data_IF_691160126868
#
_entry.id   IF_691160126868
#
_cell.length_a   1.000
_cell.length_b   1.000
_cell.length_c   1.000
_cell.angle_alpha   90.00
_cell.angle_beta   90.00
_cell.angle_gamma   90.00
#
_symmetry.space_group_name_H-M   'P 1'
#
loop_
_entity.id
_entity.type
_entity.pdbx_description
1 polymer ?
#
# COMPACT_ATOMS: atom_id res chain seq x y z
N UNK A 1 -48.60 28.83 -1.24
CA UNK A 1 -47.64 28.97 -1.94
C UNK A 1 -46.85 29.66 -1.40
N UNK A 2 -45.29 29.57 -0.86
CA UNK A 2 -44.92 29.84 -0.09
C UNK A 2 -43.42 29.43 -0.98
N UNK A 3 -42.43 30.56 -1.50
CA UNK A 3 -41.71 29.70 -2.41
C UNK A 3 -40.33 29.60 -1.42
N UNK A 4 -40.24 28.10 -1.35
CA UNK A 4 -38.94 27.72 -0.94
C UNK A 4 -38.28 27.69 -2.53
N UNK A 5 -36.95 28.67 -1.91
CA UNK A 5 -36.05 29.21 -2.71
C UNK A 5 -35.23 29.79 -1.80
N UNK A 6 -35.04 29.26 -1.11
CA UNK A 6 -33.57 29.79 -0.09
C UNK A 6 -32.39 28.22 -0.04
N UNK A 7 -31.99 28.63 -1.51
CA UNK A 7 -30.84 28.13 -1.81
C UNK A 7 -29.93 29.06 -1.10
N UNK A 8 -29.55 28.43 0.14
CA UNK A 8 -28.66 29.14 1.42
C UNK A 8 -27.70 28.23 1.06
N UNK A 9 -26.61 29.22 0.06
CA UNK A 9 -25.42 29.12 -0.31
C UNK A 9 -24.65 28.87 0.72
N UNK A 10 -23.86 27.95 1.02
CA UNK A 10 -23.02 27.75 2.17
C UNK A 10 -21.87 28.74 2.05
N UNK A 11 -21.89 29.74 3.31
CA UNK A 11 -21.45 30.70 3.56
C UNK A 11 -19.94 30.52 3.39
N UNK A 12 -19.34 29.52 3.86
CA UNK A 12 -18.03 28.36 3.73
C UNK A 12 -17.25 28.29 1.84
N UNK A 13 -18.47 28.11 1.48
CA UNK A 13 -18.11 27.85 0.20
C UNK A 13 -18.06 29.15 -0.90
N UNK A 14 -18.77 30.06 -0.41
CA UNK A 14 -18.36 31.35 -0.82
C UNK A 14 -17.27 32.16 -0.65
N UNK A 15 -17.00 31.86 0.70
CA UNK A 15 -15.15 32.51 0.84
C UNK A 15 -14.34 31.35 0.22
N UNK A 16 -14.70 29.70 -0.09
CA UNK A 16 -13.73 29.22 -0.73
C UNK A 16 -13.25 29.77 -2.61
N UNK A 17 -14.81 30.35 -2.91
CA UNK A 17 -14.58 30.71 -4.54
C UNK A 17 -13.57 32.49 -4.32
N UNK A 18 -14.29 32.93 -3.16
CA UNK A 18 -13.19 34.09 -3.15
C UNK A 18 -11.90 34.12 -2.76
N UNK A 19 -11.20 33.23 -2.19
CA UNK A 19 -10.24 32.24 -2.00
C UNK A 19 -9.44 31.62 -3.17
N UNK A 20 -10.45 31.24 -3.83
CA UNK A 20 -9.64 30.70 -5.17
C UNK A 20 -9.23 32.29 -5.86
N UNK A 21 -10.75 33.04 -6.10
CA UNK A 21 -10.29 34.22 -7.10
C UNK A 21 -9.05 35.09 -6.87
N UNK A 22 -8.25 35.21 -5.26
CA UNK A 22 -7.12 35.51 -4.44
C UNK A 22 -6.66 34.94 -5.46
N UNK A 23 -6.28 33.71 -5.07
CA UNK A 23 -5.10 32.84 -5.90
C UNK A 23 -4.63 32.71 -7.50
N UNK A 24 -5.88 33.39 -8.04
CA UNK A 24 -6.31 33.29 -9.57
C UNK A 24 -5.43 34.82 -10.13
N UNK A 25 -5.50 35.62 -9.23
CA UNK A 25 -4.92 37.18 -9.40
C UNK A 25 -3.52 36.77 -8.70
N UNK A 26 -3.20 36.44 -7.59
CA UNK A 26 -1.68 36.13 -7.70
C UNK A 26 -0.64 35.30 -8.90
N UNK A 27 -1.35 34.39 -9.88
CA UNK A 27 -0.62 33.51 -10.69
C UNK A 27 -0.86 34.45 -12.18
N UNK A 28 0.25 34.80 -12.86
CA UNK A 28 0.01 35.69 -13.74
C UNK A 28 -0.20 34.43 -15.43
N UNK A 29 -1.29 35.06 -16.09
CA UNK A 29 -1.25 34.38 -17.39
C UNK A 29 -2.53 33.24 -17.71
N UNK A 30 -3.13 33.55 -16.94
CA UNK A 30 -3.91 32.05 -16.45
C UNK A 30 -5.28 32.43 -17.54
N UNK A 31 -5.70 31.84 -18.18
CA UNK A 31 -7.01 32.05 -18.75
C UNK A 31 -8.05 32.02 -17.91
N UNK A 32 -9.28 32.95 -18.93
CA UNK A 32 -10.32 33.49 -17.76
C UNK A 32 -11.21 32.21 -17.59
N UNK A 33 -11.76 31.98 -16.69
CA UNK A 33 -12.65 31.19 -15.98
C UNK A 33 -12.65 31.81 -14.74
N UNK A 34 -14.71 31.52 -14.29
CA UNK A 34 -15.43 31.57 -13.69
C UNK A 34 -15.79 30.65 -12.33
N UNK A 35 -14.65 30.56 -11.28
CA UNK A 35 -15.32 29.63 -10.48
C UNK A 35 -16.72 28.88 -10.18
N UNK A 36 -16.66 27.97 -9.80
CA UNK A 36 -18.25 27.60 -9.27
C UNK A 36 -18.24 27.23 -7.82
N UNK A 37 -19.27 27.47 -7.51
CA UNK A 37 -19.89 26.87 -5.76
C UNK A 37 -20.19 25.14 -6.21
N UNK A 38 -19.86 24.22 -5.14
CA UNK A 38 -20.61 22.88 -5.23
C UNK A 38 -21.82 23.55 -4.33
N UNK A 39 -22.55 22.10 -5.22
CA UNK A 39 -24.08 21.94 -4.69
C UNK A 39 -23.92 21.62 -2.80
N UNK A 40 -22.66 20.73 -2.44
CA UNK A 40 -21.98 20.63 -1.07
C UNK A 40 -22.88 19.30 -0.82
N UNK A 41 -23.10 18.84 0.04
CA UNK A 41 -23.75 17.59 0.74
C UNK A 41 -25.46 17.92 0.79
N UNK A 42 -25.89 16.99 0.08
CA UNK A 42 -27.47 16.87 -0.04
C UNK A 42 -28.05 17.06 1.18
N UNK A 43 -29.24 17.50 1.23
CA UNK A 43 -30.29 18.35 2.36
C UNK A 43 -30.70 16.51 2.96
N UNK A 44 -31.04 15.42 2.15
CA UNK A 44 -30.98 14.58 2.47
C UNK A 44 -29.98 13.17 3.03
N UNK A 45 -29.26 13.48 2.60
CA UNK A 45 -27.74 12.65 3.55
C UNK A 45 -27.44 13.92 4.94
N UNK A 46 -27.60 14.43 4.85
CA UNK A 46 -27.31 15.69 6.66
C UNK A 46 -28.68 14.80 7.11
N UNK A 47 -29.90 14.89 6.93
CA UNK A 47 -31.03 14.40 7.69
C UNK A 47 -30.89 13.06 7.79
N UNK A 48 -30.48 12.16 6.98
CA UNK A 48 -30.34 10.45 7.15
C UNK A 48 -29.32 10.66 7.95
N UNK A 49 -28.10 11.17 8.06
CA UNK A 49 -26.80 11.19 9.13
C UNK A 49 -27.29 11.77 10.18
N UNK A 50 -28.20 12.42 10.55
CA UNK A 50 -28.62 13.36 11.51
C UNK A 50 -29.25 12.05 12.73
N UNK A 51 -30.59 11.36 11.78
CA UNK A 51 -31.11 10.29 12.20
C UNK A 51 -30.24 9.29 12.73
N UNK A 52 -29.02 8.87 11.90
CA UNK A 52 -28.14 7.80 12.05
C UNK A 52 -27.96 8.15 13.99
N UNK A 53 -26.69 9.64 14.14
CA UNK A 53 -26.34 10.06 15.01
C UNK A 53 -26.64 10.28 15.97
N UNK A 54 -28.41 10.66 16.10
CA UNK A 54 -28.96 10.94 17.61
C UNK A 54 -29.48 9.16 17.55
N UNK A 55 -29.95 8.34 17.51
CA UNK A 55 -30.10 7.46 17.58
C UNK A 55 -29.98 6.87 18.78
N UNK A 56 -28.74 7.15 19.00
CA UNK A 56 -28.26 6.42 20.88
C UNK A 56 -29.16 7.39 21.96
N UNK A 57 -29.81 8.41 21.47
CA UNK A 57 -30.77 8.69 22.20
C UNK A 57 -32.05 8.16 22.66
N UNK A 58 -32.64 7.53 21.54
CA UNK A 58 -33.75 6.56 22.08
C UNK A 58 -33.02 4.96 22.77
N UNK A 59 -31.78 5.11 22.95
CA UNK A 59 -31.31 3.75 23.58
C UNK A 59 -30.67 3.91 25.47
N UNK A 60 -30.98 5.87 25.66
CA UNK A 60 -30.41 6.30 27.07
C UNK A 60 -28.90 6.96 26.87
N UNK A 61 -28.56 6.92 25.42
CA UNK A 61 -26.73 7.45 25.56
C UNK A 61 -26.73 8.54 25.15
N UNK A 62 -27.33 9.72 26.00
CA UNK A 62 -26.81 11.03 25.33
C UNK A 62 -25.70 11.21 25.11
N UNK A 63 -24.58 11.11 26.35
CA UNK A 63 -23.32 11.65 25.80
C UNK A 63 -22.68 11.07 24.97
N UNK A 64 -23.17 10.33 24.01
CA UNK A 64 -22.46 9.86 22.18
C UNK A 64 -22.98 10.70 21.18
N UNK A 65 -23.96 11.72 21.91
CA UNK A 65 -24.83 12.31 20.70
C UNK A 65 -24.29 13.63 20.49
N UNK A 66 -23.91 14.72 21.31
CA UNK A 66 -23.01 16.03 21.15
C UNK A 66 -21.91 15.89 20.30
N UNK A 67 -21.09 14.87 20.79
CA UNK A 67 -19.63 14.98 19.88
C UNK A 67 -19.94 14.67 18.81
N UNK A 68 -20.86 13.64 18.07
CA UNK A 68 -20.96 13.18 17.46
C UNK A 68 -21.72 13.92 16.41
N UNK A 69 -22.55 14.69 16.19
CA UNK A 69 -23.10 15.80 16.10
C UNK A 69 -22.65 16.93 15.41
N UNK A 70 -21.24 17.62 16.61
CA UNK A 70 -20.53 18.53 16.08
C UNK A 70 -19.52 17.95 15.08
N UNK A 71 -18.94 16.83 15.51
CA UNK A 71 -17.73 16.35 14.40
C UNK A 71 -18.47 16.07 13.15
N UNK A 72 -20.20 15.86 12.32
CA UNK A 72 -20.69 15.68 11.46
C UNK A 72 -20.92 17.03 10.74
N UNK A 73 -21.25 17.85 11.67
CA UNK A 73 -21.09 19.14 10.84
C UNK A 73 -20.08 19.70 10.89
N UNK A 74 -18.89 19.53 11.58
CA UNK A 74 -17.39 20.10 10.82
C UNK A 74 -17.40 19.44 9.55
N UNK A 75 -17.66 18.16 9.74
CA UNK A 75 -17.14 17.40 8.14
C UNK A 75 -17.80 17.84 6.95
N UNK A 76 -19.41 18.24 7.22
CA UNK A 76 -20.45 18.88 5.78
C UNK A 76 -19.96 19.53 5.82
N UNK A 77 -19.12 20.88 6.63
CA UNK A 77 -18.66 22.25 6.00
C UNK A 77 -17.66 21.95 5.40
N UNK A 78 -16.87 21.51 5.75
CA UNK A 78 -15.23 20.81 5.13
C UNK A 78 -15.52 20.72 3.95
N UNK A 79 -16.48 19.18 3.72
CA UNK A 79 -16.86 18.69 2.58
C UNK A 79 -17.40 19.90 1.79
N UNK A 80 -18.31 20.51 1.76
CA UNK A 80 -18.69 21.99 0.43
C UNK A 80 -17.56 22.22 0.36
N UNK A 81 -16.68 23.10 1.29
CA UNK A 81 -15.06 23.23 0.95
C UNK A 81 -14.20 22.58 -0.17
N UNK A 82 -14.38 21.60 0.45
CA UNK A 82 -13.17 20.59 -0.60
C UNK A 82 -13.95 20.36 -2.01
N UNK A 83 -15.29 20.04 -1.80
CA UNK A 83 -16.09 19.32 -3.32
C UNK A 83 -15.94 20.68 -4.43
N UNK A 84 -16.35 21.94 -3.55
CA UNK A 84 -16.13 23.35 -4.72
C UNK A 84 -14.84 23.61 -4.71
N UNK A 85 -13.36 23.31 -4.26
CA UNK A 85 -12.34 23.34 -4.94
C UNK A 85 -12.04 22.12 -6.31
N UNK A 86 -12.18 21.19 -5.52
CA UNK A 86 -12.15 19.81 -6.50
C UNK A 86 -12.84 19.90 -7.56
N UNK A 87 -14.00 20.74 -7.81
CA UNK A 87 -15.08 20.93 -8.83
C UNK A 87 -14.37 21.84 -9.66
N UNK A 88 -13.74 22.76 -9.74
CA UNK A 88 -13.14 24.23 -9.91
C UNK A 88 -11.89 23.33 -10.72
N UNK A 89 -10.91 22.78 -9.94
CA UNK A 89 -9.70 22.02 -10.05
C UNK A 89 -10.20 21.21 -11.63
N UNK A 90 -11.30 20.34 -11.45
CA UNK A 90 -11.63 19.53 -12.69
C UNK A 90 -12.25 20.31 -14.00
N UNK A 91 -13.09 21.75 -13.70
CA UNK A 91 -13.12 22.79 -15.10
C UNK A 91 -12.66 23.90 -15.33
N UNK A 92 -11.84 23.89 -14.54
CA UNK A 92 -10.68 24.38 -15.00
C UNK A 92 -9.45 24.96 -16.27
N UNK A 93 -9.75 25.64 -17.45
CA UNK A 93 -8.97 25.14 -18.71
C UNK A 93 -7.80 25.69 -18.33
N UNK A 94 -6.78 25.76 -17.27
CA UNK A 94 -5.55 26.05 -17.08
C UNK A 94 -5.24 24.55 -16.61
N UNK A 95 -6.03 23.94 -16.41
CA UNK A 95 -5.32 22.82 -15.42
C UNK A 95 -5.06 22.31 -14.37
N UNK A 96 -5.32 23.04 -13.33
CA UNK A 96 -4.71 23.60 -11.85
C UNK A 96 -4.58 22.03 -10.92
N UNK A 97 -3.94 21.63 -10.19
CA UNK A 97 -3.90 20.65 -9.51
C UNK A 97 -4.13 20.99 -8.09
N UNK A 98 -4.51 19.70 -7.09
CA UNK A 98 -4.49 20.22 -5.96
C UNK A 98 -4.00 19.31 -5.14
N UNK A 99 -3.11 19.53 -3.41
CA UNK A 99 -3.20 18.64 -2.69
C UNK A 99 -3.48 18.21 -1.57
N UNK A 100 -3.90 17.54 -0.71
CA UNK A 100 -4.29 17.06 0.22
C UNK A 100 -3.42 17.69 1.31
N UNK A 101 -3.37 19.13 2.10
CA UNK A 101 -2.69 19.43 3.42
C UNK A 101 -2.95 19.38 4.18
N UNK A 102 -2.59 18.85 5.39
CA UNK A 102 -2.82 19.08 6.95
C UNK A 102 -2.61 19.83 7.27
N UNK A 103 -3.42 20.42 8.49
CA UNK A 103 -3.64 21.83 9.06
C UNK A 103 -3.53 21.41 10.90
N UNK A 104 -3.28 20.05 11.26
CA UNK A 104 -3.45 20.01 12.73
C UNK A 104 -1.49 20.14 12.83
N UNK A 105 -0.77 19.86 13.86
CA UNK A 105 0.41 19.66 14.32
C UNK A 105 0.88 18.37 14.11
N UNK A 106 -0.26 17.64 14.10
CA UNK A 106 -0.35 16.28 13.71
C UNK A 106 -1.22 15.54 12.97
N UNK A 107 -1.27 14.99 11.86
CA UNK A 107 -2.65 14.12 11.30
C UNK A 107 -2.46 12.83 11.53
N UNK A 108 -3.48 12.06 10.97
CA UNK A 108 -3.72 10.69 10.93
C UNK A 108 -2.82 10.13 10.14
N UNK A 109 -2.32 8.78 10.06
CA UNK A 109 -1.45 8.31 9.15
C UNK A 109 -2.19 7.92 7.63
N UNK A 110 -3.23 7.92 8.02
CA UNK A 110 -4.63 7.66 6.33
C UNK A 110 -4.29 8.97 5.73
N UNK A 111 -4.12 10.09 6.60
CA UNK A 111 -3.95 11.42 5.98
C UNK A 111 -2.97 11.89 5.52
N UNK A 112 -1.67 11.73 6.67
CA UNK A 112 -0.65 11.52 6.02
C UNK A 112 0.20 11.19 4.43
N UNK A 113 -0.73 9.81 4.29
CA UNK A 113 -0.23 8.93 3.24
C UNK A 113 -0.70 9.89 1.97
N UNK A 114 -2.14 10.32 1.88
CA UNK A 114 -2.99 10.81 0.92
C UNK A 114 -2.19 12.21 0.56
N UNK A 115 -1.51 13.00 1.59
CA UNK A 115 -0.99 13.96 1.84
C UNK A 115 0.73 14.04 0.78
N UNK A 116 1.06 13.16 1.15
CA UNK A 116 2.37 13.00 0.43
C UNK A 116 2.62 12.87 -0.92
N UNK A 117 1.66 12.59 -1.62
CA UNK A 117 1.31 12.78 -3.24
C UNK A 117 1.63 14.31 -3.84
N UNK A 118 1.29 15.53 -2.86
CA UNK A 118 1.45 16.82 -3.33
C UNK A 118 0.56 17.07 -4.22
N UNK A 119 0.91 17.89 -4.89
CA UNK A 119 -0.13 18.48 -5.97
C UNK A 119 -0.55 17.90 -7.43
N UNK A 120 -0.85 16.62 -7.00
CA UNK A 120 -1.28 15.63 -8.34
C UNK A 120 -2.29 15.68 -8.77
N UNK A 121 -3.69 15.68 -7.65
CA UNK A 121 -5.19 15.33 -7.65
C UNK A 121 -6.00 16.34 -8.76
N UNK A 122 -6.19 15.81 -9.64
CA UNK A 122 -7.43 16.78 -10.54
C UNK A 122 -8.74 16.73 -10.16
N UNK A 123 -9.82 15.50 -9.41
CA UNK A 123 -10.87 15.70 -9.28
C UNK A 123 -11.50 14.88 -8.31
N UNK A 124 -12.34 15.38 -7.59
CA UNK A 124 -12.82 14.35 -6.47
C UNK A 124 -12.49 13.18 -6.36
N UNK A 125 -13.01 12.25 -7.34
CA UNK A 125 -12.39 10.52 -7.68
C UNK A 125 -10.90 10.35 -7.64
N UNK A 126 -10.15 11.29 -8.47
CA UNK A 126 -8.70 10.91 -8.38
C UNK A 126 -8.40 11.43 -6.82
N UNK A 127 -8.48 12.11 -5.93
CA UNK A 127 -8.46 12.47 -4.27
C UNK A 127 -9.14 11.48 -3.30
N UNK A 128 -10.37 10.68 -3.88
CA UNK A 128 -11.23 9.89 -2.87
C UNK A 128 -11.94 10.43 -2.05
N UNK A 129 -12.30 11.59 -2.43
CA UNK A 129 -14.06 12.38 -2.20
C UNK A 129 -15.35 11.53 -1.89
N UNK A 130 -15.60 10.89 -2.66
CA UNK A 130 -16.73 9.70 -2.68
C UNK A 130 -16.14 8.61 -3.39
N UNK A 131 -16.94 7.13 -2.51
CA UNK A 131 -17.26 6.21 -3.24
C UNK A 131 -15.72 5.11 -3.72
N UNK A 132 -14.58 5.49 -3.04
CA UNK A 132 -13.07 5.68 -3.75
C UNK A 132 -12.12 4.81 -2.39
N UNK A 133 -12.98 4.76 -1.47
CA UNK A 133 -11.62 4.07 -0.02
C UNK A 133 -10.69 4.97 0.20
N UNK A 134 -11.02 6.36 -0.03
CA UNK A 134 -9.84 7.23 0.55
C UNK A 134 -10.54 8.88 0.74
N UNK A 135 -11.95 8.54 1.32
CA UNK A 135 -12.52 9.53 2.11
C UNK A 135 -12.26 10.54 2.83
N UNK A 136 -12.59 11.73 3.01
CA UNK A 136 -12.56 12.08 4.44
C UNK A 136 -13.26 11.78 5.72
N UNK A 137 -12.79 11.30 6.81
CA UNK A 137 -13.60 11.18 7.61
C UNK A 137 -14.53 11.96 8.90
N UNK A 138 -14.69 11.53 9.29
CA UNK A 138 -15.70 13.17 10.59
C UNK A 138 -14.39 14.33 11.26
N UNK A 139 -13.44 13.16 12.10
CA UNK A 139 -12.26 13.90 12.39
C UNK A 139 -11.10 14.23 11.80
N UNK A 140 -11.17 14.16 10.44
CA UNK A 140 -10.07 14.85 9.42
C UNK A 140 -9.87 16.33 9.51
N UNK A 141 -8.51 16.71 9.32
CA UNK A 141 -8.14 18.10 9.35
C UNK A 141 -7.19 18.22 8.14
N UNK A 142 -7.17 17.73 7.17
CA UNK A 142 -6.47 18.07 5.86
C UNK A 142 -7.54 18.99 4.96
N UNK A 143 -7.30 20.15 4.70
CA UNK A 143 -7.47 20.92 3.85
C UNK A 143 -7.02 20.38 2.10
N UNK A 144 -7.59 21.15 1.14
CA UNK A 144 -7.38 21.03 -0.06
C UNK A 144 -7.06 22.08 -0.72
N UNK A 145 -6.01 22.22 -1.57
CA UNK A 145 -4.72 23.80 -2.11
C UNK A 145 -4.82 23.31 -3.30
N UNK A 146 -5.19 24.04 -4.51
CA UNK A 146 -4.82 23.99 -5.40
C UNK A 146 -3.72 24.99 -5.87
N UNK A 147 -2.84 24.62 -7.23
CA UNK A 147 -1.72 25.14 -7.41
C UNK A 147 -2.18 25.06 -8.80
N UNK A 148 -1.87 26.07 -9.50
CA UNK A 148 -1.83 26.42 -11.21
C UNK A 148 0.03 25.94 -11.68
N UNK A 149 0.83 25.58 -10.64
CA UNK A 149 2.49 25.76 -11.13
C UNK A 149 2.50 24.64 -10.00
N UNK A 150 2.32 23.34 -9.83
CA UNK A 150 2.66 22.18 -8.89
C UNK A 150 4.72 21.90 -8.70
N UNK A 151 5.28 22.45 -9.32
CA UNK A 151 6.81 23.02 -9.42
C UNK A 151 7.11 24.13 -8.45
N UNK A 152 6.37 24.79 -8.01
CA UNK A 152 6.23 26.06 -7.51
C UNK A 152 5.60 25.88 -5.98
N UNK A 153 4.99 25.20 -5.88
CA UNK A 153 4.01 25.48 -4.96
C UNK A 153 4.31 24.64 -3.60
N UNK A 154 4.56 25.56 -2.79
CA UNK A 154 4.72 25.31 -1.18
C UNK A 154 3.82 25.41 -0.07
N UNK A 155 4.05 25.24 0.68
CA UNK A 155 3.57 25.76 1.85
C UNK A 155 4.14 25.41 2.93
N UNK A 156 4.51 26.44 3.96
CA UNK A 156 5.56 26.60 4.96
C UNK A 156 4.64 25.30 5.92
N UNK A 157 5.52 24.16 6.27
CA UNK A 157 5.69 23.38 7.39
C UNK A 157 4.81 22.15 6.69
N UNK A 158 4.56 22.45 5.20
CA UNK A 158 4.31 21.11 4.77
C UNK A 158 5.44 20.56 3.32
N UNK A 159 5.58 19.24 4.02
CA UNK A 159 6.93 18.85 2.80
C UNK A 159 6.23 17.30 2.58
N UNK A 160 5.97 17.58 1.18
CA UNK A 160 4.80 16.21 0.75
C UNK A 160 5.87 14.79 0.55
N UNK A 161 7.31 15.66 0.17
CA UNK A 161 8.67 14.54 0.09
C UNK A 161 8.90 13.81 1.44
N UNK A 162 8.84 15.03 2.53
CA UNK A 162 9.50 13.79 3.57
C UNK A 162 8.03 12.98 3.98
N UNK A 163 6.74 13.06 3.50
CA UNK A 163 5.48 12.81 3.94
C UNK A 163 6.01 11.17 3.17
N UNK A 164 6.57 11.19 1.64
CA UNK A 164 6.38 10.22 1.11
C UNK A 164 7.43 9.22 1.40
N UNK A 165 8.54 9.84 1.59
CA UNK A 165 9.65 8.73 2.31
C UNK A 165 9.24 7.88 3.41
N UNK A 166 8.43 8.20 4.55
CA UNK A 166 8.11 7.66 5.70
C UNK A 166 7.01 6.69 5.21
N UNK A 167 6.28 6.56 4.02
CA UNK A 167 5.35 6.35 2.82
C UNK A 167 6.23 4.75 2.72
N UNK A 168 7.19 5.56 2.07
CA UNK A 168 8.06 4.77 0.88
C UNK A 168 8.69 3.15 2.25
N UNK A 169 9.17 4.07 3.19
CA UNK A 169 10.00 3.10 4.38
C UNK A 169 8.55 1.94 5.11
N UNK A 170 7.61 2.40 4.95
CA UNK A 170 6.58 1.46 5.45
C UNK A 170 5.94 0.33 4.45
N UNK A 171 5.79 1.15 3.02
CA UNK A 171 5.31 0.39 2.11
C UNK A 171 7.17 -0.77 1.92
N UNK A 172 8.13 -0.93 2.24
CA UNK A 172 9.05 -1.53 1.81
C UNK A 172 9.41 -2.74 3.13
N UNK A 173 8.74 -1.89 4.63
CA UNK A 173 8.46 -2.97 5.32
C UNK A 173 7.62 -3.46 5.40
N UNK A 174 6.23 -3.50 4.78
CA UNK A 174 5.34 -4.56 4.45
C UNK A 174 5.72 -5.53 3.56
N UNK A 175 6.69 -5.54 2.43
CA UNK A 175 7.18 -5.54 1.46
C UNK A 175 7.73 -6.75 2.08
N UNK A 176 8.85 -6.42 2.76
CA UNK A 176 9.84 -7.05 3.65
C UNK A 176 9.05 -8.11 4.79
N UNK A 177 7.69 -7.91 5.02
CA UNK A 177 6.89 -9.15 6.11
C UNK A 177 6.53 -9.98 5.01
N UNK A 178 6.89 -10.02 3.52
CA UNK A 178 5.44 -10.68 2.62
C UNK A 178 4.32 -10.52 3.15
N UNK A 179 4.11 -9.43 2.94
CA UNK A 179 2.11 -8.81 3.28
C UNK A 179 2.10 -8.05 1.61
N UNK A 180 0.98 -7.74 1.16
CA UNK A 180 0.32 -7.30 0.45
C UNK A 180 0.84 -5.27 0.81
N UNK A 181 1.60 -4.96 0.05
CA UNK A 181 1.78 -3.19 0.27
C UNK A 181 0.88 -2.40 -0.51
N UNK A 182 -0.12 -3.09 -1.16
CA UNK A 182 -1.45 -2.20 -1.16
C UNK A 182 -2.71 -2.69 -0.37
N UNK A 183 -2.18 -3.99 0.65
CA UNK A 183 -3.37 -3.39 1.46
C UNK A 183 -3.16 -2.22 2.61
N UNK A 184 -3.85 -1.01 2.10
CA UNK A 184 -3.63 -0.56 3.30
C UNK A 184 -4.19 -0.28 4.94
N UNK A 185 -4.94 -1.00 5.34
CA UNK A 185 -5.45 -1.27 6.25
C UNK A 185 -3.50 -2.01 7.20
N UNK A 186 -2.83 -3.57 6.41
CA UNK A 186 -1.69 -3.09 6.98
C UNK A 186 -0.42 -2.06 6.85
N UNK A 187 -0.52 -1.78 5.83
CA UNK A 187 0.23 -0.33 5.58
C UNK A 187 0.01 0.86 6.28
N UNK A 188 -0.92 0.93 6.92
CA UNK A 188 -1.22 2.40 8.12
C UNK A 188 -0.69 2.08 8.94
N UNK A 189 -0.97 0.52 9.10
CA UNK A 189 -0.64 -0.11 10.56
C UNK A 189 0.84 -0.35 10.67
N UNK A 190 1.41 -0.26 9.58
CA UNK A 190 3.04 -0.03 9.76
C UNK A 190 3.63 1.16 9.94
N UNK A 191 3.12 2.42 8.97
CA UNK A 191 3.51 3.50 9.06
C UNK A 191 3.04 4.07 10.52
N UNK A 192 2.13 3.66 10.87
CA UNK A 192 1.57 4.05 12.37
C UNK A 192 2.96 3.84 13.62
N UNK A 193 4.03 2.14 13.15
CA UNK A 193 4.83 2.38 14.71
C UNK A 193 6.30 2.51 13.59
N UNK A 194 6.30 3.01 12.67
CA UNK A 194 7.57 3.15 12.02
C UNK A 194 7.87 4.32 12.43
N UNK A 195 7.02 5.49 12.49
CA UNK A 195 6.64 6.69 12.67
C UNK A 195 5.77 7.24 13.51
N UNK A 196 5.38 6.46 15.31
CA UNK A 196 4.63 6.87 16.11
C UNK A 196 4.66 8.70 15.98
N UNK A 197 5.36 9.55 16.35
CA UNK A 197 5.64 10.41 16.18
C UNK A 197 5.06 11.33 15.43
N UNK A 198 5.54 10.97 14.24
CA UNK A 198 4.97 11.54 13.04
C UNK A 198 3.08 11.33 13.04
N UNK A 199 2.56 11.08 13.92
CA UNK A 199 1.35 10.83 13.63
C UNK A 199 0.40 11.11 14.24
N UNK A 200 -1.22 11.69 14.78
CA UNK A 200 -2.16 12.14 15.98
C UNK A 200 -2.07 10.61 16.25
N UNK A 201 -2.52 9.40 15.37
CA UNK A 201 -2.75 7.98 15.79
C UNK A 201 -1.74 6.56 15.75
N UNK A 202 -0.48 7.27 16.32
CA UNK A 202 0.48 6.52 16.14
C UNK A 202 0.60 5.33 17.02
N UNK A 203 1.30 4.88 17.26
CA UNK A 203 1.08 3.74 18.06
C UNK A 203 3.08 3.32 18.41
N UNK A 204 3.37 3.74 19.42
CA UNK A 204 4.33 3.43 19.89
C UNK A 204 5.00 2.04 20.59
N UNK A 205 5.84 1.85 20.81
CA UNK A 205 6.26 -0.21 21.47
C UNK A 205 5.26 -0.11 22.24
N UNK A 206 5.03 0.64 23.26
CA UNK A 206 4.59 0.41 24.82
C UNK A 206 2.88 0.43 24.45
N UNK A 207 2.16 0.38 23.35
CA UNK A 207 1.01 0.49 22.81
C UNK A 207 0.16 1.97 22.72
N UNK A 208 0.79 2.59 23.21
CA UNK A 208 0.27 4.08 23.35
C UNK A 208 1.32 5.15 23.29
N UNK A 209 1.25 6.63 22.16
CA UNK A 209 1.21 7.71 22.06
C UNK A 209 0.51 8.78 22.24
N UNK A 210 0.46 9.40 22.75
CA UNK A 210 -0.30 10.57 24.30
C UNK A 210 -1.57 11.36 23.31
N UNK A 211 -1.96 10.81 22.04
CA UNK A 211 -3.06 10.99 21.45
C UNK A 211 -4.06 10.60 22.22
N UNK A 212 -5.12 11.36 22.73
CA UNK A 212 -6.55 10.94 22.08
C UNK A 212 -7.38 10.17 22.21
N UNK A 213 -6.70 9.67 21.13
CA UNK A 213 -7.85 8.83 20.27
C UNK A 213 -7.90 7.28 21.03
N UNK A 214 -9.35 7.17 20.89
CA UNK A 214 -10.08 6.02 21.23
C UNK A 214 -9.43 5.22 19.65
N UNK A 215 -8.26 4.20 19.70
CA UNK A 215 -7.85 3.68 18.78
C UNK A 215 -7.59 1.95 20.03
N UNK A 216 -8.64 1.23 20.30
CA UNK A 216 -8.22 -0.02 20.22
C UNK A 216 -7.26 -0.69 19.33
N UNK A 217 -5.82 -0.69 19.64
CA UNK A 217 -4.80 -1.10 18.66
C UNK A 217 -5.49 -2.70 18.74
N UNK A 218 -6.43 -3.23 17.96
CA UNK A 218 -6.30 -4.53 17.41
C UNK A 218 -5.39 -5.11 16.67
N UNK A 219 -4.68 -4.16 16.63
CA UNK A 219 -3.00 -4.45 15.52
C UNK A 219 -2.17 -4.84 16.20
N UNK A 220 -1.43 -6.14 15.75
CA UNK A 220 -0.48 -7.02 16.41
C UNK A 220 0.79 -6.79 16.33
N UNK A 221 1.46 -6.32 17.71
CA UNK A 221 3.02 -6.00 17.14
C UNK A 221 4.29 -6.68 16.79
N UNK A 222 3.62 -8.03 16.01
CA UNK A 222 4.51 -8.94 15.91
C UNK A 222 3.63 -8.99 14.26
N UNK A 223 4.38 -9.73 12.94
CA UNK A 223 3.67 -10.56 12.69
C UNK A 223 2.96 -11.80 12.67
N UNK A 224 1.78 -11.55 12.43
CA UNK A 224 0.73 -12.48 12.82
C UNK A 224 0.95 -14.04 11.55
N UNK A 225 0.75 -15.08 12.88
CA UNK A 225 1.05 -16.80 12.12
C UNK A 225 -0.48 -16.55 10.94
N UNK A 226 0.01 -16.65 10.17
CA UNK A 226 -1.57 -16.99 8.57
C UNK A 226 -2.00 -17.93 9.21
N UNK A 227 -3.31 -18.11 8.50
CA UNK A 227 -4.22 -19.59 8.85
C UNK A 227 -3.86 -20.31 7.54
N UNK A 228 -3.59 -21.41 7.96
CA UNK A 228 -2.84 -22.53 6.96
C UNK A 228 -4.01 -23.08 5.85
N UNK A 229 -4.08 -22.80 4.71
CA UNK A 229 -4.68 -22.92 4.07
C UNK A 229 -4.49 -24.43 3.53
N UNK A 230 -5.61 -25.05 2.78
CA UNK A 230 -6.03 -26.60 2.75
C UNK A 230 -5.65 -26.27 0.75
N UNK A 231 -4.86 -27.38 0.06
CA UNK A 231 -5.02 -27.34 -0.98
C UNK A 231 -3.76 -27.90 -1.29
N UNK A 232 -3.84 -29.09 -1.48
CA UNK A 232 -2.86 -30.38 -2.25
C UNK A 232 -2.15 -29.83 -3.30
N UNK A 233 -1.01 -29.14 -3.44
CA UNK A 233 -0.57 -29.39 -4.31
C UNK A 233 0.58 -30.27 -4.44
N UNK A 234 0.49 -31.15 -5.88
CA UNK A 234 0.95 -32.45 -5.78
C UNK A 234 0.72 -33.19 -7.68
N UNK A 235 1.65 -33.43 -8.04
CA UNK A 235 1.93 -33.97 -9.86
C UNK A 235 2.00 -33.32 -10.54
N UNK A 236 1.24 -32.11 -10.63
CA UNK A 236 1.24 -31.16 -11.55
C UNK A 236 1.87 -29.67 -11.84
N UNK A 237 2.82 -29.64 -10.62
CA UNK A 237 3.81 -29.20 -10.10
C UNK A 237 3.35 -27.21 -9.57
N UNK A 238 2.45 -27.60 -9.17
CA UNK A 238 1.24 -26.60 -8.44
C UNK A 238 2.00 -26.91 -6.72
N UNK A 239 2.08 -25.34 -6.32
CA UNK A 239 2.27 -25.14 -4.97
C UNK A 239 1.54 -25.37 -3.70
N UNK A 240 2.00 -26.26 -2.64
CA UNK A 240 1.11 -26.77 -1.77
C UNK A 240 1.19 -26.18 -0.91
N UNK A 241 -0.19 -25.29 -0.44
CA UNK A 241 -0.65 -24.16 0.21
C UNK A 241 -0.26 -24.54 1.60
N UNK A 242 -0.84 -25.95 1.95
CA UNK A 242 -0.61 -26.13 3.41
C UNK A 242 0.89 -25.98 3.88
N UNK A 243 2.15 -26.89 2.85
CA UNK A 243 3.04 -27.14 3.32
C UNK A 243 3.80 -25.68 3.34
N UNK A 244 3.41 -24.69 2.30
CA UNK A 244 4.07 -23.73 2.28
C UNK A 244 3.62 -22.34 3.09
N UNK A 245 2.13 -22.17 3.99
CA UNK A 245 2.02 -21.86 4.62
C UNK A 245 2.53 -22.26 5.95
N UNK A 246 2.44 -23.77 6.40
CA UNK A 246 3.43 -24.07 7.58
C UNK A 246 4.57 -23.55 7.83
N UNK A 247 5.14 -23.63 6.80
CA UNK A 247 6.85 -23.20 6.57
C UNK A 247 7.04 -21.82 6.60
N UNK A 248 5.73 -21.06 6.30
CA UNK A 248 6.13 -19.63 6.13
C UNK A 248 5.76 -19.21 7.65
N UNK A 249 4.58 -19.97 8.67
CA UNK A 249 4.53 -19.72 9.78
C UNK A 249 6.18 -19.64 10.74
N UNK A 250 6.27 -20.59 10.13
CA UNK A 250 7.97 -21.07 11.00
C UNK A 250 8.85 -20.08 11.24
N UNK A 251 8.92 -19.03 9.45
CA UNK A 251 9.98 -18.28 9.47
C UNK A 251 9.35 -17.03 9.89
N UNK A 252 8.32 -17.03 10.11
CA UNK A 252 7.34 -15.92 10.67
C UNK A 252 8.29 -15.82 11.91
N UNK A 253 7.68 -17.08 12.80
CA UNK A 253 8.18 -17.37 14.39
C UNK A 253 9.38 -16.87 14.53
N UNK A 254 10.25 -17.56 13.69
CA UNK A 254 11.92 -17.14 13.79
C UNK A 254 12.53 -15.44 13.87
N UNK A 255 11.57 -14.60 12.55
CA UNK A 255 11.72 -13.20 12.35
C UNK A 255 11.07 -12.95 13.21
N UNK A 256 9.70 -13.18 14.35
CA UNK A 256 9.13 -12.25 15.36
C UNK A 256 10.11 -12.56 16.62
N UNK A 257 10.50 -13.34 16.46
CA UNK A 257 11.85 -13.81 17.45
C UNK A 257 13.35 -12.98 18.07
N UNK A 258 13.53 -12.39 16.46
CA UNK A 258 15.10 -11.95 16.44
C UNK A 258 14.46 -10.23 16.32
N UNK A 259 14.69 -9.41 17.07
CA UNK A 259 14.17 -7.98 16.41
C UNK A 259 15.48 -7.06 15.42
N UNK A 260 16.71 -8.00 15.36
CA UNK A 260 17.85 -7.34 14.44
C UNK A 260 17.72 -7.75 13.58
N UNK A 261 17.45 -8.87 13.57
CA UNK A 261 16.73 -9.48 11.89
C UNK A 261 15.90 -9.09 11.71
N UNK A 262 14.71 -8.19 11.99
CA UNK A 262 13.68 -7.47 11.36
C UNK A 262 14.01 -5.72 11.17
N UNK A 263 15.24 -5.43 11.66
CA UNK A 263 15.85 -4.38 11.14
C UNK A 263 17.05 -4.52 10.47
N UNK A 264 17.71 -5.82 9.74
CA UNK A 264 18.39 -6.06 8.74
C UNK A 264 17.87 -5.61 7.41
N UNK A 265 16.98 -5.92 7.25
CA UNK A 265 16.22 -6.42 6.01
C UNK A 265 16.07 -7.72 5.09
N UNK A 266 15.57 -8.26 6.45
CA UNK A 266 15.39 -9.61 5.88
C UNK A 266 14.42 -9.64 5.71
N UNK A 267 13.74 -10.57 5.13
CA UNK A 267 12.74 -10.79 4.45
C UNK A 267 12.18 -12.22 4.81
N UNK A 268 10.77 -12.34 4.79
CA UNK A 268 9.56 -13.63 4.81
C UNK A 268 9.29 -13.88 3.72
N UNK A 269 8.69 -15.09 3.23
CA UNK A 269 8.65 -15.74 2.26
C UNK A 269 6.76 -14.87 2.07
N UNK A 270 6.50 -14.64 0.63
CA UNK A 270 5.29 -13.88 0.36
C UNK A 270 4.05 -14.74 0.96
N UNK A 271 3.31 -13.94 1.16
CA UNK A 271 1.69 -14.77 1.62
C UNK A 271 1.08 -15.76 0.56
N UNK A 272 1.66 -14.83 -0.62
CA UNK A 272 0.57 -15.59 -2.01
C UNK A 272 2.19 -16.41 -2.75
N UNK A 273 2.35 -17.58 -2.90
CA UNK A 273 3.77 -18.31 -3.61
C UNK A 273 3.63 -17.47 -4.77
N UNK A 274 4.90 -17.27 -5.28
CA UNK A 274 4.65 -16.65 -6.77
C UNK A 274 3.89 -17.91 -7.69
N UNK A 275 3.91 -17.57 -8.99
CA UNK A 275 2.80 -17.91 -9.78
C UNK A 275 3.84 -18.40 -11.03
N UNK A 276 3.81 -19.37 -12.09
CA UNK A 276 4.36 -19.53 -12.90
C UNK A 276 4.21 -19.23 -13.75
N UNK A 277 5.43 -18.47 -14.76
CA UNK A 277 5.11 -17.26 -15.91
C UNK A 277 4.45 -18.29 -16.91
N UNK A 278 3.40 -17.27 -17.06
CA UNK A 278 2.81 -17.89 -18.69
C UNK A 278 3.49 -18.45 -20.19
N UNK A 279 4.45 -17.61 -20.22
CA UNK A 279 5.13 -18.09 -21.25
C UNK A 279 6.62 -18.64 -21.73
N UNK A 280 6.53 -19.72 -20.33
CA UNK A 280 7.64 -20.51 -20.70
C UNK A 280 8.02 -21.36 -21.81
N UNK A 281 8.74 -21.39 -22.08
CA UNK A 281 8.91 -22.38 -23.37
C UNK A 281 8.89 -23.92 -23.18
N UNK A 282 8.08 -24.24 -24.10
CA UNK A 282 8.04 -26.01 -24.00
C UNK A 282 9.10 -26.71 -24.26
N UNK A 283 10.13 -26.58 -25.11
CA UNK A 283 11.25 -27.16 -25.52
C UNK A 283 12.40 -27.09 -24.89
N UNK A 284 12.25 -26.60 -23.32
CA UNK A 284 12.87 -26.27 -22.54
C UNK A 284 12.60 -27.11 -21.18
N UNK A 285 13.32 -27.43 -20.49
CA UNK A 285 13.12 -28.46 -19.06
C UNK A 285 12.13 -27.50 -18.27
N UNK A 286 10.63 -28.28 -17.48
CA UNK A 286 9.73 -27.39 -17.08
C UNK A 286 10.11 -27.02 -16.13
N UNK A 287 9.66 -25.37 -16.47
CA UNK A 287 9.73 -24.44 -14.77
C UNK A 287 8.35 -25.07 -14.08
N UNK A 288 8.36 -25.51 -13.51
CA UNK A 288 6.49 -25.27 -12.31
C UNK A 288 6.92 -24.50 -10.94
N UNK A 289 5.20 -24.13 -10.75
CA UNK A 289 5.50 -23.13 -9.78
C UNK A 289 5.99 -23.58 -8.35
N UNK A 290 6.38 -24.51 -7.63
CA UNK A 290 6.72 -25.58 -7.01
C UNK A 290 8.07 -25.56 -6.88
N UNK A 291 8.69 -25.57 -7.79
CA UNK A 291 10.36 -25.60 -7.84
C UNK A 291 10.43 -23.92 -8.10
N UNK A 292 10.35 -23.60 -8.58
CA UNK A 292 10.65 -21.79 -8.35
C UNK A 292 10.25 -21.17 -7.25
N UNK A 293 9.00 -21.62 -6.31
CA UNK A 293 9.16 -21.12 -4.99
C UNK A 293 9.98 -21.93 -3.85
N UNK A 294 10.64 -22.75 -4.43
CA UNK A 294 11.91 -23.40 -4.14
C UNK A 294 12.96 -22.63 -4.19
N UNK A 295 13.38 -22.29 -5.56
CA UNK A 295 14.45 -21.37 -5.84
C UNK A 295 14.50 -19.65 -5.68
N UNK A 296 13.24 -19.02 -5.13
CA UNK A 296 13.26 -18.19 -4.80
C UNK A 296 12.98 -17.66 -3.40
N UNK A 297 12.45 -18.77 -2.19
CA UNK A 297 12.29 -18.56 -1.11
C UNK A 297 12.29 -19.66 -0.26
N UNK A 298 13.51 -20.65 -0.57
CA UNK A 298 13.71 -22.04 -0.45
C UNK A 298 12.41 -22.34 0.48
N UNK A 299 12.60 -23.99 0.81
CA UNK A 299 11.30 -24.10 1.57
C UNK A 299 11.92 -25.65 2.35
N UNK A 300 11.25 -25.81 3.19
CA UNK A 300 11.38 -27.03 4.58
C UNK A 300 11.19 -28.31 3.69
N UNK A 301 12.30 -29.21 3.48
CA UNK A 301 12.25 -30.33 2.60
C UNK A 301 12.99 -31.45 4.02
N UNK A 302 11.87 -31.84 4.61
CA UNK A 302 12.51 -33.11 5.80
C UNK A 302 12.81 -32.23 7.15
N UNK A 303 14.39 -32.52 7.48
CA UNK A 303 14.54 -31.87 8.66
C UNK A 303 15.35 -30.44 8.44
N UNK A 304 15.65 -30.20 6.84
CA UNK A 304 16.76 -29.28 6.60
C UNK A 304 15.44 -28.23 6.01
N UNK A 305 16.46 -27.01 5.41
CA UNK A 305 15.70 -26.07 4.54
C UNK A 305 16.81 -25.91 3.38
N UNK A 306 16.39 -26.29 2.38
CA UNK A 306 16.70 -26.22 0.89
C UNK A 306 16.15 -25.20 0.05
N UNK A 307 17.09 -24.77 -1.06
CA UNK A 307 16.58 -23.91 -2.31
C UNK A 307 18.08 -23.18 -2.74
N UNK A 308 17.21 -22.41 -3.43
CA UNK A 308 18.03 -21.04 -3.58
C UNK A 308 17.23 -20.01 -3.42
N UNK A 309 17.66 -18.51 -3.20
CA UNK A 309 16.64 -17.82 -2.38
C UNK A 309 17.14 -16.50 -3.34
N UNK A 310 16.25 -15.45 -3.14
CA UNK A 310 16.85 -14.09 -3.46
C UNK A 310 16.92 -13.55 -2.18
N UNK A 311 17.92 -12.33 -2.54
CA UNK A 311 18.23 -11.33 -1.62
C UNK A 311 17.27 -10.38 -0.59
N UNK A 312 17.55 -10.84 0.65
CA UNK A 312 16.29 -10.80 1.88
C UNK A 312 16.47 -11.84 2.47
N UNK A 313 16.39 -13.58 1.94
CA UNK A 313 15.94 -14.48 2.44
C UNK A 313 17.05 -15.29 2.75
N UNK A 314 18.49 -15.25 2.94
CA UNK A 314 19.65 -15.98 2.80
C UNK A 314 19.63 -16.00 4.51
N UNK A 315 19.30 -15.50 5.62
CA UNK A 315 19.24 -15.83 6.72
C UNK A 315 17.81 -16.76 6.59
N UNK A 316 17.34 -17.72 5.73
CA UNK A 316 16.60 -18.86 6.09
C UNK A 316 17.01 -20.25 5.89
N UNK A 317 17.79 -19.96 4.89
CA UNK A 317 18.64 -21.28 4.22
C UNK A 317 20.29 -20.70 4.28
N UNK A 318 20.96 -21.47 3.53
CA UNK A 318 22.78 -21.01 3.76
C UNK A 318 23.35 -21.19 2.46
N UNK A 319 22.27 -20.98 1.54
CA UNK A 319 22.67 -20.77 -0.16
C UNK A 319 23.31 -19.74 -0.57
N UNK A 320 24.05 -19.54 -1.48
CA UNK A 320 24.55 -18.57 -2.16
C UNK A 320 23.42 -17.66 -2.36
N UNK A 321 23.10 -16.29 -2.04
CA UNK A 321 22.10 -15.27 -2.64
C UNK A 321 21.77 -14.68 -3.73
N UNK A 322 20.91 -15.11 -4.72
CA UNK A 322 20.99 -14.32 -5.85
C UNK A 322 21.12 -13.01 -5.60
N UNK A 323 21.92 -12.06 -7.15
CA UNK A 323 22.16 -10.24 -6.39
C UNK A 323 20.90 -9.69 -6.45
N UNK A 324 21.45 -8.62 -5.76
CA UNK A 324 20.47 -7.85 -4.74
C UNK A 324 19.51 -6.87 -6.02
N UNK A 325 18.49 -6.43 -5.69
CA UNK A 325 17.53 -5.98 -6.72
C UNK A 325 17.51 -6.69 -7.90
N UNK A 326 17.23 -8.54 -7.76
CA UNK A 326 16.58 -8.68 -9.23
C UNK A 326 15.44 -9.18 -8.52
N UNK A 327 14.78 -9.41 -9.51
CA UNK A 327 13.39 -9.82 -9.11
C UNK A 327 12.86 -11.38 -9.28
N UNK A 328 11.88 -11.57 -9.03
CA UNK A 328 10.82 -12.81 -9.46
C UNK A 328 11.16 -13.15 -11.11
N UNK A 329 10.86 -12.04 -11.96
CA UNK A 329 11.02 -12.43 -13.21
C UNK A 329 12.33 -12.55 -13.90
N UNK A 330 12.93 -11.91 -13.15
CA UNK A 330 14.71 -11.84 -13.45
C UNK A 330 15.53 -12.88 -13.47
N UNK A 331 15.13 -13.59 -12.58
CA UNK A 331 15.07 -15.09 -12.00
C UNK A 331 15.00 -16.41 -13.08
N UNK A 332 13.28 -15.85 -13.61
CA UNK A 332 13.07 -16.86 -14.46
C UNK A 332 13.68 -16.54 -16.00
N UNK A 333 14.37 -15.27 -16.22
CA UNK A 333 15.06 -14.82 -17.92
C UNK A 333 16.42 -15.90 -17.49
N UNK A 334 16.84 -15.25 -16.08
CA UNK A 334 18.13 -15.92 -16.04
C UNK A 334 18.20 -17.45 -16.33
N UNK A 335 17.30 -18.15 -15.26
CA UNK A 335 16.81 -19.99 -15.93
C UNK A 335 16.78 -20.19 -17.36
N UNK A 336 15.97 -19.31 -17.90
CA UNK A 336 15.82 -19.29 -19.61
C UNK A 336 16.99 -19.48 -20.33
N UNK A 337 17.89 -18.32 -20.04
CA UNK A 337 19.10 -17.99 -20.62
C UNK A 337 19.93 -18.88 -20.20
N UNK A 338 20.31 -19.61 -19.54
CA UNK A 338 20.93 -21.21 -18.86
C UNK A 338 20.52 -21.98 -19.64
N UNK A 339 19.72 -22.20 -19.93
CA UNK A 339 19.05 -23.42 -20.99
C UNK A 339 19.13 -23.38 -21.94
N UNK A 340 18.85 -22.37 -22.58
CA UNK A 340 19.45 -21.95 -23.90
C UNK A 340 20.85 -21.94 -24.07
N UNK A 341 21.18 -21.49 -23.11
CA UNK A 341 23.01 -21.32 -23.98
C UNK A 341 23.46 -22.87 -23.01
N UNK A 342 23.47 -23.47 -22.48
CA UNK A 342 24.12 -24.94 -22.14
C UNK A 342 23.40 -26.02 -21.60
N UNK A 343 21.70 -26.11 -21.59
CA UNK A 343 21.69 -26.87 -21.56
C UNK A 343 21.29 -28.09 -23.26
N UNK A 344 21.21 -29.27 -23.35
CA UNK A 344 20.72 -30.17 -24.28
C UNK A 344 20.54 -31.27 -23.79
N UNK A 345 19.10 -31.75 -24.67
CA UNK A 345 18.34 -33.23 -24.62
C UNK A 345 19.15 -34.25 -23.71
N UNK A 346 18.66 -35.12 -22.79
CA UNK A 346 19.70 -35.85 -22.22
C UNK A 346 20.09 -35.33 -21.06
N UNK A 347 20.45 -34.10 -20.60
CA UNK A 347 21.41 -33.42 -19.73
C UNK A 347 20.55 -33.26 -18.33
N UNK A 348 21.16 -33.79 -17.54
CA UNK A 348 20.39 -33.71 -15.75
C UNK A 348 21.43 -33.41 -15.23
N UNK A 349 21.31 -32.37 -13.83
CA UNK A 349 22.39 -32.29 -13.01
C UNK A 349 23.00 -30.45 -12.87
N UNK A 350 23.75 -30.05 -12.99
CA UNK A 350 23.64 -28.60 -12.65
C UNK A 350 24.17 -28.03 -13.69
N UNK A 351 23.50 -27.26 -14.84
CA UNK A 351 23.92 -26.44 -15.64
C UNK A 351 24.21 -25.16 -15.45
N UNK A 352 24.92 -24.79 -15.88
CA UNK A 352 25.85 -23.00 -15.29
C UNK A 352 26.30 -22.24 -16.63
N UNK A 353 25.58 -21.53 -16.51
CA UNK A 353 25.84 -20.19 -17.71
C UNK A 353 25.93 -18.54 -17.01
N UNK A 354 26.85 -17.63 -17.55
CA UNK A 354 26.50 -16.40 -17.11
C UNK A 354 25.32 -15.62 -17.59
N UNK A 355 24.34 -14.86 -17.29
CA UNK A 355 23.46 -13.97 -16.87
C UNK A 355 23.79 -12.32 -16.58
N UNK A 356 23.65 -11.55 -16.85
CA UNK A 356 24.44 -10.11 -16.26
C UNK A 356 25.28 -10.14 -15.71
N UNK A 357 26.34 -10.92 -16.25
CA UNK A 357 27.67 -10.92 -15.14
C UNK A 357 27.88 -11.73 -14.15
N UNK A 358 26.30 -12.50 -13.90
CA UNK A 358 26.27 -13.78 -12.63
C UNK A 358 26.14 -15.24 -13.41
N UNK A 359 27.40 -15.90 -12.48
CA UNK A 359 27.74 -17.28 -13.06
C UNK A 359 26.33 -17.91 -11.82
N UNK A 360 24.99 -17.88 -13.03
CA UNK A 360 23.82 -18.61 -12.40
C UNK A 360 23.80 -20.15 -12.41
N UNK A 361 23.76 -21.33 -11.75
CA UNK A 361 23.32 -22.77 -11.72
C UNK A 361 21.83 -22.78 -11.91
N UNK A 362 21.60 -23.91 -12.55
CA UNK A 362 19.94 -24.14 -12.77
C UNK A 362 19.95 -26.24 -12.70
N UNK A 363 19.78 -25.94 -11.91
CA UNK A 363 19.58 -27.77 -11.67
C UNK A 363 18.90 -28.64 -12.14
N UNK A 364 19.10 -29.49 -13.07
CA UNK A 364 17.90 -30.23 -13.83
C UNK A 364 17.41 -31.56 -13.05
N UNK A 365 16.44 -31.90 -12.89
CA UNK A 365 16.18 -33.14 -12.35
C UNK A 365 15.42 -34.02 -14.20
N UNK A 366 15.53 -35.53 -14.43
CA UNK A 366 15.07 -35.90 -14.92
C UNK A 366 13.54 -36.88 -14.14
N UNK A 367 12.54 -36.57 -14.67
CA UNK A 367 11.18 -37.31 -14.72
C UNK A 367 10.40 -38.12 -15.57
N UNK A 368 9.80 -38.74 -15.82
CA UNK A 368 8.91 -39.67 -16.62
C UNK A 368 8.34 -38.95 -17.49
N UNK A 369 7.71 -37.52 -17.15
CA UNK A 369 7.49 -36.93 -18.05
C UNK A 369 8.72 -35.77 -18.90
N UNK A 370 10.07 -36.35 -18.79
CA UNK A 370 10.83 -35.72 -19.29
C UNK A 370 11.48 -34.96 -18.29
N UNK A 371 12.00 -33.49 -18.48
CA UNK A 371 13.19 -32.91 -17.55
C UNK A 371 12.57 -31.47 -17.07
N UNK A 372 12.55 -31.53 -15.56
CA UNK A 372 12.42 -30.45 -14.87
C UNK A 372 13.26 -29.47 -13.99
N UNK A 373 14.04 -27.99 -14.35
CA UNK A 373 13.97 -26.90 -13.30
C UNK A 373 13.64 -27.51 -11.84
N UNK A 374 14.50 -27.96 -11.17
CA UNK A 374 14.55 -27.96 -9.01
C UNK A 374 14.67 -27.08 -8.66
N UNK A 375 15.69 -26.38 -8.69
CA UNK A 375 16.41 -25.25 -8.26
C UNK A 375 17.11 -24.35 -9.04
N UNK A 376 17.27 -23.27 -8.53
CA UNK A 376 18.27 -22.07 -9.15
C UNK A 376 18.71 -21.25 -8.51
N UNK A 377 20.45 -20.97 -8.80
CA UNK A 377 21.02 -20.71 -7.44
C UNK A 377 22.27 -19.89 -8.13
N UNK A 378 23.16 -18.80 -7.63
CA UNK A 378 24.14 -18.53 -8.28
C UNK A 378 25.29 -19.38 -8.06
N UNK A 379 26.46 -19.47 -8.81
CA UNK A 379 27.28 -20.11 -7.98
C UNK A 379 28.46 -19.10 -6.69
N UNK A 380 28.93 -19.59 -5.99
CA UNK A 380 29.38 -19.28 -4.61
C UNK A 380 30.49 -18.49 -4.81
#
# INVERSE_FOLDING_TARGET
>A
MWATDLTLRDPHSVVTVEWWEEQCVKTPGLPAYSPTISDGVPASQVQASTRAIVGPLWLGEPEKVLGALASATQMWVKYASRDTIARNVAFDPAEPRYARVPRGAKTCAFCAMLASRGWVYLSEKLAGIKGSGNEFHHDCDCEIVPSWDRKKAHIDGYDPDAMYDRYQQAREAVMNMGEDPNDSHTLLAVMRRLHPDAYKDGIGDQGRSGGTGRGTSKIPRRLQLGKVRSGKGGGDGTVDLTKYDTHRNEIIARYNADPDLRASGAKVPPRNPYQRPRNWPNDLPALDAKSLNHALYSERVGPEIKGGHLHGYGWIASRPTLPEGWTEEDVVKAAEHVLRTAWSDGVFGDVTATFRGVSVIVHVKRRKSGYRVASIFPEA
#
